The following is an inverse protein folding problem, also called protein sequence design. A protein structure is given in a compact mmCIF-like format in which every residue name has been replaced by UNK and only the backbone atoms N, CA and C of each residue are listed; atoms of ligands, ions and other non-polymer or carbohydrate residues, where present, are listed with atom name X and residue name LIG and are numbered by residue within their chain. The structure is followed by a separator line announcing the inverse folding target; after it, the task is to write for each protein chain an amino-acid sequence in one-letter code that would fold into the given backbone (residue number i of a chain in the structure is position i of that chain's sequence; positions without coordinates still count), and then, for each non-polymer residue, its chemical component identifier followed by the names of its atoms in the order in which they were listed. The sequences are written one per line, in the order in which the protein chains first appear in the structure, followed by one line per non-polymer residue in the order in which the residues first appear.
data_IF_126118522818
#
_entry.id   IF_126118522818
#
_cell.length_a   1.000
_cell.length_b   1.000
_cell.length_c   1.000
_cell.angle_alpha   90.00
_cell.angle_beta   90.00
_cell.angle_gamma   90.00
#
_symmetry.space_group_name_H-M   'P 1'
#
loop_
_entity.id
_entity.type
_entity.pdbx_description
1 polymer ?
#
# COMPACT_ATOMS: atom_id res chain seq x y z
N UNK A 1 -12.75 7.63 -16.83
CA UNK A 1 -11.89 7.56 -17.51
C UNK A 1 -10.88 6.87 -16.77
N UNK A 2 -10.12 7.70 -15.65
CA UNK A 2 -9.29 7.12 -14.90
C UNK A 2 -9.29 5.73 -14.57
N UNK A 3 -10.58 5.41 -14.17
CA UNK A 3 -10.84 4.44 -13.34
C UNK A 3 -10.25 2.79 -13.88
N UNK A 4 -9.72 2.65 -15.62
CA UNK A 4 -9.20 1.26 -15.47
C UNK A 4 -8.19 1.32 -14.77
N UNK A 5 -7.63 2.28 -14.57
CA UNK A 5 -5.81 1.62 -14.12
C UNK A 5 -6.01 1.59 -12.48
N UNK A 6 -7.02 1.72 -11.71
CA UNK A 6 -7.94 1.71 -10.17
C UNK A 6 -8.49 0.70 -9.98
N UNK A 7 -9.43 0.11 -11.20
CA UNK A 7 -10.07 -1.26 -11.18
C UNK A 7 -8.93 -2.03 -11.22
N UNK A 8 -7.84 -2.21 -12.22
CA UNK A 8 -6.64 -2.91 -11.80
C UNK A 8 -6.13 -3.27 -10.92
N UNK A 9 -5.64 -1.96 -10.59
CA UNK A 9 -5.20 -2.11 -8.85
C UNK A 9 -6.07 -2.57 -7.98
N UNK A 10 -6.78 -2.72 -7.90
CA UNK A 10 -7.85 -2.96 -6.91
C UNK A 10 -8.23 -4.37 -6.90
N UNK A 11 -8.44 -4.76 -8.06
CA UNK A 11 -8.22 -6.56 -8.58
C UNK A 11 -7.32 -7.23 -7.90
N UNK A 12 -6.27 -6.96 -8.81
CA UNK A 12 -5.01 -7.29 -7.98
C UNK A 12 -4.24 -7.19 -6.65
N UNK A 13 -4.89 -5.74 -5.98
CA UNK A 13 -4.52 -6.15 -4.46
C UNK A 13 -5.27 -7.05 -3.86
N UNK A 14 -6.64 -7.43 -4.24
CA UNK A 14 -7.68 -8.49 -3.58
C UNK A 14 -7.14 -9.64 -4.28
N UNK A 15 -6.45 -10.05 -4.90
CA UNK A 15 -6.05 -11.18 -5.66
C UNK A 15 -4.51 -11.45 -4.65
N UNK A 16 -4.25 -10.52 -4.12
CA UNK A 16 -2.37 -10.70 -3.58
C UNK A 16 -2.66 -11.06 -2.11
N UNK A 17 -3.74 -10.08 -1.65
CA UNK A 17 -4.28 -10.84 -0.59
C UNK A 17 -4.74 -11.99 -0.07
N UNK A 18 -5.81 -12.11 -1.14
CA UNK A 18 -6.31 -13.36 -1.17
C UNK A 18 -5.25 -15.07 -1.03
N UNK A 19 -4.33 -14.67 -2.20
CA UNK A 19 -2.96 -15.63 -2.22
C UNK A 19 -2.12 -15.83 -1.10
N UNK A 20 -2.33 -14.36 -0.42
CA UNK A 20 -1.20 -14.59 0.71
C UNK A 20 -1.86 -15.25 1.76
N UNK A 21 -2.89 -15.13 2.06
CA UNK A 21 -3.84 -15.86 3.40
C UNK A 21 -4.45 -16.98 2.91
N UNK A 22 -4.06 -17.69 1.99
CA UNK A 22 -4.01 -19.81 1.55
C UNK A 22 -4.20 -20.15 2.45
N UNK A 23 -2.99 -20.40 3.12
CA UNK A 23 -2.52 -21.25 4.06
C UNK A 23 -2.78 -20.55 5.77
N UNK A 24 -2.33 -19.91 5.71
CA UNK A 24 -2.61 -18.61 7.09
C UNK A 24 -4.24 -18.71 7.47
N UNK A 25 -4.86 -18.55 6.88
CA UNK A 25 -6.19 -18.14 7.00
C UNK A 25 -6.84 -17.04 7.74
N UNK A 26 -6.43 -15.86 8.01
CA UNK A 26 -6.33 -15.12 8.70
C UNK A 26 -7.52 -14.18 8.52
N UNK A 27 -7.68 -13.84 7.12
CA UNK A 27 -8.80 -13.13 6.60
C UNK A 27 -10.49 -13.52 7.43
N UNK A 28 -10.76 -12.77 7.97
CA UNK A 28 -12.42 -12.77 8.59
C UNK A 28 -12.87 -12.06 7.47
N UNK A 29 -13.11 -10.45 6.88
CA UNK A 29 -14.04 -10.09 5.93
C UNK A 29 -12.70 -9.10 5.16
N UNK A 30 -13.17 -8.80 3.56
CA UNK A 30 -12.97 -7.79 2.88
C UNK A 30 -14.25 -7.21 2.40
N UNK A 31 -13.68 -5.74 2.39
CA UNK A 31 -14.88 -4.94 2.07
C UNK A 31 -14.10 -3.85 1.09
N UNK A 32 -14.82 -3.27 -0.21
CA UNK A 32 -14.35 -2.80 -1.23
C UNK A 32 -14.85 -1.29 -0.19
N UNK A 33 -14.28 0.13 -0.03
CA UNK A 33 -14.94 1.58 0.20
C UNK A 33 -15.14 1.43 1.49
N UNK A 34 -14.26 1.82 2.80
CA UNK A 34 -14.69 1.64 3.87
C UNK A 34 -14.12 3.29 4.18
N UNK A 35 -14.58 4.01 5.15
CA UNK A 35 -14.08 5.24 5.85
C UNK A 35 -12.86 6.08 4.53
N UNK A 36 -13.43 6.29 3.63
CA UNK A 36 -12.78 7.27 2.65
C UNK A 36 -11.36 6.24 2.36
N UNK A 37 -11.81 4.68 2.76
CA UNK A 37 -10.16 3.97 1.82
C UNK A 37 -10.84 2.96 0.66
N UNK A 38 -10.16 2.79 -0.29
CA UNK A 38 -10.65 2.06 -1.04
C UNK A 38 -10.96 0.23 -0.84
N UNK A 39 -10.32 0.26 0.04
CA UNK A 39 -10.08 -1.24 0.16
C UNK A 39 -9.67 -1.54 2.07
N UNK A 40 -10.84 -2.60 2.57
CA UNK A 40 -10.12 -2.75 4.21
C UNK A 40 -10.32 -4.42 4.02
N UNK A 41 -9.36 -4.84 4.99
CA UNK A 41 -9.93 -6.05 5.48
C UNK A 41 -9.29 -6.25 6.82
N UNK A 42 -10.37 -7.03 7.42
CA UNK A 42 -10.34 -7.41 8.79
C UNK A 42 -9.58 -9.01 9.05
N UNK A 43 -8.14 -8.90 9.27
CA UNK A 43 -7.85 -10.26 10.05
C UNK A 43 -8.25 -10.60 11.73
N UNK A 44 -7.88 -11.84 11.77
CA UNK A 44 -7.98 -11.76 13.08
C UNK A 44 -7.32 -11.32 14.13
N UNK A 45 -6.16 -10.79 13.59
CA UNK A 45 -4.91 -10.22 14.62
C UNK A 45 -5.11 -8.57 14.21
N UNK A 46 -5.51 -7.88 13.60
CA UNK A 46 -5.49 -6.60 12.84
C UNK A 46 -6.63 -6.16 12.03
N UNK A 47 -6.94 -5.28 11.93
CA UNK A 47 -7.39 -4.51 10.58
C UNK A 47 -6.38 -3.67 9.69
N UNK A 48 -6.42 -3.97 8.10
CA UNK A 48 -5.25 -3.16 7.30
C UNK A 48 -6.64 -2.26 6.07
N UNK A 49 -6.24 -1.12 6.38
CA UNK A 49 -6.87 -0.35 4.97
C UNK A 49 -5.87 0.28 3.93
N UNK A 50 -6.38 0.51 2.68
CA UNK A 50 -5.68 0.27 1.81
C UNK A 50 -6.03 1.06 0.59
N UNK A 51 -5.15 2.15 0.30
CA UNK A 51 -5.37 3.01 -0.63
C UNK A 51 -4.85 2.77 -2.16
N UNK A 52 -5.45 2.86 -2.79
CA UNK A 52 -5.05 2.90 -4.54
C UNK A 52 -4.84 3.64 -4.88
N UNK A 53 -4.01 4.42 -5.30
CA UNK A 53 -3.06 5.31 -6.44
C UNK A 53 -2.63 5.01 -7.75
N UNK A 54 -3.15 4.72 -8.93
CA UNK A 54 -2.09 4.45 -10.03
C UNK A 54 -1.30 5.49 -10.08
N UNK A 55 -1.78 6.53 -9.82
CA UNK A 55 -0.58 7.53 -10.06
C UNK A 55 -0.49 8.66 -8.66
N UNK A 56 0.40 8.74 -8.06
CA UNK A 56 0.69 9.56 -6.79
C UNK A 56 0.35 11.09 -6.80
N UNK A 57 -0.62 11.71 -7.19
CA UNK A 57 -0.72 13.37 -7.58
C UNK A 57 -0.48 14.24 -5.98
N UNK A 58 -1.56 13.69 -5.19
CA UNK A 58 -0.96 14.72 -3.75
C UNK A 58 -0.96 13.63 -2.72
N UNK A 59 0.26 13.30 -2.43
CA UNK A 59 1.04 12.58 -1.67
C UNK A 59 0.24 13.10 0.00
N UNK A 60 -0.12 14.31 0.24
CA UNK A 60 0.45 14.82 1.30
C UNK A 60 -1.34 14.40 1.73
N UNK A 61 -2.46 14.04 0.92
CA UNK A 61 -3.65 14.31 1.25
C UNK A 61 -3.84 12.82 1.46
N UNK A 62 -3.04 11.59 0.78
CA UNK A 62 -2.88 10.57 1.02
C UNK A 62 -2.13 10.83 3.19
N UNK A 63 -0.75 11.02 2.89
CA UNK A 63 -1.01 10.53 4.53
C UNK A 63 -1.56 11.47 5.37
N UNK A 64 -2.68 12.39 5.35
CA UNK A 64 -3.09 12.80 6.07
C UNK A 64 -4.26 12.11 6.67
N UNK A 65 -4.84 11.00 5.95
CA UNK A 65 -5.67 9.96 5.92
C UNK A 65 -5.46 8.60 7.23
N UNK A 66 -3.94 8.63 7.55
CA UNK A 66 -2.97 7.55 7.98
C UNK A 66 -2.90 7.96 9.38
N UNK A 67 -3.63 6.71 10.10
CA UNK A 67 -3.23 6.79 11.83
C UNK A 67 -2.11 6.12 12.18
N UNK A 68 -1.47 6.68 13.12
CA UNK A 68 0.06 5.91 13.53
C UNK A 68 -0.44 4.74 14.01
N UNK A 69 -1.92 4.99 15.05
CA UNK A 69 -1.98 3.10 15.25
C UNK A 69 -2.78 2.13 14.20
N UNK A 70 -2.96 2.19 13.06
CA UNK A 70 -3.04 1.34 12.21
C UNK A 70 -2.73 1.30 11.05
N UNK A 71 -2.61 -0.37 10.28
CA UNK A 71 -2.13 -0.64 9.31
C UNK A 71 -2.36 -0.41 8.08
N UNK A 72 -1.80 0.30 7.26
CA UNK A 72 -1.90 0.88 5.79
C UNK A 72 -1.01 0.24 4.80
N UNK A 73 -1.95 0.33 3.62
CA UNK A 73 -1.24 0.17 2.36
C UNK A 73 -1.52 0.88 1.20
N UNK A 74 -0.39 1.75 0.75
CA UNK A 74 -0.59 2.47 -0.62
C UNK A 74 -0.02 1.41 -1.22
N UNK A 75 -1.28 1.34 -2.44
CA UNK A 75 -0.76 0.55 -3.92
C UNK A 75 -0.84 1.20 -4.63
N UNK A 76 0.10 1.17 -5.73
CA UNK A 76 0.66 2.26 -6.79
C UNK A 76 1.30 1.63 -7.68
N UNK A 77 0.92 2.09 -9.08
CA UNK A 77 2.34 1.79 -10.81
C UNK A 77 3.32 1.83 -10.19
N UNK A 78 4.08 0.70 -10.60
CA UNK A 78 5.56 0.62 -10.58
C UNK A 78 6.49 2.10 -11.55
N UNK A 79 6.55 2.98 -11.39
CA UNK A 79 6.67 4.68 -12.50
C UNK A 79 7.57 5.11 -11.35
N UNK A 80 8.37 5.88 -12.31
CA UNK A 80 9.34 6.25 -11.76
C UNK A 80 8.91 7.94 -11.21
N UNK A 81 8.20 8.13 -11.54
CA UNK A 81 7.01 9.40 -10.56
C UNK A 81 6.43 9.42 -10.02
N UNK A 82 5.90 7.91 -9.84
CA UNK A 82 5.71 7.50 -8.37
C UNK A 82 6.81 7.38 -6.99
N UNK A 83 7.80 6.46 -7.59
CA UNK A 83 8.69 6.26 -7.01
C UNK A 83 9.52 7.64 -6.54
N UNK A 84 9.81 8.70 -7.56
CA UNK A 84 9.77 10.25 -7.08
C UNK A 84 8.85 10.84 -5.94
N UNK A 85 7.73 10.43 -6.02
CA UNK A 85 6.89 10.77 -4.92
C UNK A 85 6.44 10.68 -3.46
N UNK A 86 6.94 9.32 -3.31
CA UNK A 86 7.30 8.72 -2.01
C UNK A 86 8.39 9.14 -1.81
N UNK A 87 9.50 9.39 -2.61
CA UNK A 87 10.85 9.94 -2.02
C UNK A 87 11.04 11.18 -1.27
N UNK A 88 9.93 12.17 -1.96
CA UNK A 88 10.01 13.53 -1.76
C UNK A 88 9.12 13.35 -0.13
N UNK A 89 8.25 12.53 -0.07
CA UNK A 89 7.87 12.36 1.07
C UNK A 89 8.47 11.58 2.44
N UNK A 90 9.38 11.62 1.79
CA UNK A 90 9.92 10.30 3.06
C UNK A 90 10.15 10.56 4.40
N UNK A 91 10.69 11.51 4.28
CA UNK A 91 10.25 12.57 5.97
C UNK A 91 9.47 12.20 6.42
N UNK A 92 8.17 12.42 5.89
CA UNK A 92 6.99 12.69 6.70
C UNK A 92 6.58 10.90 6.75
N UNK A 93 6.80 10.22 5.85
CA UNK A 93 6.19 8.52 5.96
C UNK A 93 7.07 7.54 6.85
N UNK A 94 8.15 7.89 7.02
CA UNK A 94 9.22 7.31 8.49
C UNK A 94 8.29 7.38 9.58
N UNK A 95 7.41 8.05 9.98
CA UNK A 95 7.01 7.75 11.28
C UNK A 95 5.37 6.80 11.40
N UNK A 96 5.56 6.38 10.87
CA UNK A 96 4.28 5.94 10.59
C UNK A 96 4.52 4.30 10.68
N UNK A 97 4.63 3.73 11.42
CA UNK A 97 5.41 2.26 11.91
C UNK A 97 4.58 1.13 10.73
N UNK A 98 3.53 0.80 10.53
CA UNK A 98 2.51 0.33 9.77
C UNK A 98 2.04 0.41 8.43
N UNK A 99 2.88 1.38 7.85
CA UNK A 99 2.29 2.16 6.34
C UNK A 99 3.70 0.82 5.54
N UNK A 100 2.60 0.59 4.47
CA UNK A 100 4.00 0.25 3.68
C UNK A 100 3.43 0.65 1.81
N UNK A 101 4.38 0.52 0.80
CA UNK A 101 4.12 1.02 -0.09
C UNK A 101 4.15 -0.25 -1.05
N UNK A 102 2.74 -0.50 -2.09
CA UNK A 102 3.66 -1.76 -2.87
C UNK A 102 3.32 -1.11 -4.06
N UNK A 103 4.48 -1.29 -5.05
CA UNK A 103 4.73 -0.73 -6.10
C UNK A 103 4.44 -2.02 -7.23
N UNK A 104 3.59 -1.85 -7.80
CA UNK A 104 3.00 -3.02 -8.89
C UNK A 104 3.48 -2.56 -10.29
N UNK A 105 4.28 -3.74 -10.98
CA UNK A 105 4.46 -3.44 -12.95
C UNK A 105 3.17 -4.82 -13.26
N UNK A 106 2.47 -3.94 -14.11
CA UNK A 106 1.33 -4.38 -14.65
C UNK A 106 1.87 -4.64 -15.76
N UNK A 107 2.77 -4.11 -16.38
CA UNK A 107 3.04 -4.90 -17.59
C UNK A 107 4.12 -6.43 -17.06
N UNK A 108 4.27 -7.14 -16.10
CA UNK A 108 4.82 -8.29 -16.44
C UNK A 108 4.09 -9.07 -16.13
N UNK A 109 4.38 -10.56 -16.73
CA UNK A 109 3.67 -11.51 -16.86
C UNK A 109 4.17 -12.44 -15.91
N UNK A 110 4.93 -11.96 -14.45
CA UNK A 110 4.58 -12.02 -13.51
C UNK A 110 4.58 -11.56 -12.30
N UNK A 111 4.18 -12.04 -11.09
CA UNK A 111 3.40 -11.03 -10.04
C UNK A 111 4.47 -10.47 -9.38
N UNK A 112 5.19 -9.30 -10.30
CA UNK A 112 6.10 -8.30 -9.83
C UNK A 112 6.07 -7.29 -9.44
N UNK A 113 6.28 -7.60 -7.71
CA UNK A 113 5.65 -5.86 -7.00
C UNK A 113 7.14 -5.68 -6.08
N UNK A 114 6.89 -4.58 -5.87
CA UNK A 114 7.98 -3.99 -4.80
C UNK A 114 7.78 -3.45 -3.61
N UNK A 115 7.73 -3.79 -2.53
CA UNK A 115 7.21 -3.35 -1.15
C UNK A 115 8.16 -2.61 -0.63
N UNK A 116 7.45 -1.47 0.27
CA UNK A 116 8.55 -0.40 0.63
C UNK A 116 8.07 -0.28 2.41
N UNK A 117 8.94 -0.35 3.16
CA UNK A 117 8.33 -0.23 4.43
C UNK A 117 9.43 0.85 5.25
N UNK A 118 8.66 2.16 4.80
CA UNK A 118 9.64 3.41 4.91
C UNK A 118 10.28 3.33 6.51
N UNK A 119 9.01 2.96 7.75
CA UNK A 119 10.26 3.15 8.84
C UNK A 119 11.04 2.22 9.25
N UNK A 120 10.77 0.76 8.90
CA UNK A 120 12.05 -0.33 8.76
C UNK A 120 12.94 -0.34 8.12
N UNK A 121 12.64 0.72 6.25
CA UNK A 121 13.91 0.93 5.90
C UNK A 121 15.01 1.56 6.30
N UNK A 122 14.22 2.89 6.93
CA UNK A 122 14.80 4.06 7.68
C UNK A 122 15.61 3.66 8.95
N UNK A 123 14.90 2.48 9.68
CA UNK A 123 15.58 2.10 11.03
C UNK A 123 17.47 1.56 10.92
N UNK A 124 16.98 0.78 8.84
CA UNK A 124 18.04 -0.37 8.95
C UNK A 124 19.04 0.88 8.28
N UNK A 125 18.46 1.80 7.44
CA UNK A 125 19.90 3.13 6.94
C UNK A 125 20.15 3.38 8.14
N UNK A 126 19.46 3.90 8.95
CA UNK A 126 20.21 4.38 10.07
C UNK A 126 21.81 3.76 10.93
N UNK A 127 21.28 2.43 11.27
CA UNK A 127 21.73 1.35 11.83
C UNK A 127 22.96 1.23 10.92
N UNK A 128 23.26 1.04 9.41
CA UNK A 128 24.17 0.65 8.69
C UNK A 128 25.61 1.63 8.63
N UNK A 129 24.77 3.07 8.85
CA UNK A 129 25.82 3.72 8.29
C UNK A 129 26.56 3.95 9.70
#
# INVERSE_FOLDING_TARGET
MENKSHAFLLEWTVNFIKNKDIISRKIEKIKNGKDGFDLYVKYKDREQYFIIAPNIIDIDSIIKRINNNAYFSLVTLNSKENFDAVLKSWSKMISFKFLNIIFVNPFSGLDKKWIVFPYTHHKISDESS
#
